data_IF_522862939900
#
_entry.id   IF_522862939900
#
_cell.length_a   1.000
_cell.length_b   1.000
_cell.length_c   1.000
_cell.angle_alpha   90.00
_cell.angle_beta   90.00
_cell.angle_gamma   90.00
#
_symmetry.space_group_name_H-M   'P 1'
#
loop_
_entity.id
_entity.type
_entity.pdbx_description
1 polymer ?
#
# COMPACT_ATOMS: atom_id res chain seq x y z
N UNK A 1 0.75 -9.83 -26.57
CA UNK A 1 0.41 -10.59 -25.99
C UNK A 1 0.57 -10.05 -25.12
N UNK A 2 -0.53 -9.98 -24.05
CA UNK A 2 0.71 -9.65 -23.53
C UNK A 2 0.74 -10.66 -22.96
N UNK A 3 0.39 -11.23 -22.73
CA UNK A 3 1.10 -12.21 -23.49
C UNK A 3 1.64 -12.06 -23.96
N UNK A 4 1.98 -10.94 -24.62
CA UNK A 4 2.66 -10.98 -25.52
C UNK A 4 3.75 -10.06 -25.11
N UNK A 5 3.80 -9.10 -24.24
CA UNK A 5 5.49 -8.81 -23.40
C UNK A 5 5.64 -10.04 -22.54
N UNK A 6 4.94 -10.79 -22.38
CA UNK A 6 5.69 -12.20 -21.66
C UNK A 6 6.52 -12.75 -22.83
N UNK A 7 5.33 -13.16 -23.49
CA UNK A 7 6.23 -14.53 -24.83
C UNK A 7 7.08 -13.31 -25.71
N UNK A 8 7.35 -11.98 -24.97
CA UNK A 8 8.61 -11.15 -26.21
C UNK A 8 9.82 -11.84 -25.15
N UNK A 9 9.69 -11.36 -23.70
CA UNK A 9 10.68 -11.62 -23.29
C UNK A 9 11.04 -13.16 -23.42
N UNK A 10 10.61 -13.85 -23.39
CA UNK A 10 10.66 -15.47 -23.37
C UNK A 10 11.57 -15.23 -25.09
N UNK A 11 10.66 -15.36 -25.91
CA UNK A 11 11.23 -15.10 -27.39
C UNK A 11 12.65 -14.54 -27.69
N UNK A 12 12.48 -13.01 -26.73
CA UNK A 12 13.69 -12.40 -27.09
C UNK A 12 15.45 -13.18 -26.51
N UNK A 13 15.06 -13.82 -25.53
CA UNK A 13 15.77 -14.61 -24.94
C UNK A 13 15.97 -16.24 -25.17
N UNK A 14 14.97 -16.28 -26.80
CA UNK A 14 15.39 -16.80 -27.64
C UNK A 14 14.64 -18.11 -26.73
N UNK A 15 15.12 -19.75 -26.38
CA UNK A 15 14.16 -20.98 -26.10
C UNK A 15 14.35 -20.63 -24.56
N UNK A 16 14.20 -19.56 -23.82
CA UNK A 16 14.33 -19.43 -22.30
C UNK A 16 13.41 -20.40 -22.28
N UNK A 17 13.76 -20.79 -20.95
CA UNK A 17 12.59 -21.39 -19.62
C UNK A 17 11.93 -20.31 -19.09
N UNK A 18 10.68 -20.84 -18.58
CA UNK A 18 9.65 -19.67 -18.46
C UNK A 18 10.21 -18.95 -17.11
N UNK A 19 10.41 -17.93 -17.16
CA UNK A 19 11.46 -17.09 -16.19
C UNK A 19 10.15 -17.32 -14.81
N UNK A 20 10.99 -17.25 -13.55
CA UNK A 20 10.55 -18.04 -12.39
C UNK A 20 9.40 -16.70 -12.26
N UNK A 21 9.09 -15.43 -12.50
CA UNK A 21 8.50 -14.37 -12.26
C UNK A 21 7.16 -14.33 -12.95
N UNK A 22 6.05 -14.17 -13.50
CA UNK A 22 5.00 -14.22 -13.95
C UNK A 22 4.34 -12.70 -14.33
N UNK A 23 4.45 -11.62 -15.11
CA UNK A 23 3.71 -11.34 -15.55
C UNK A 23 2.26 -11.15 -15.54
N UNK A 24 1.76 -10.83 -14.37
CA UNK A 24 0.15 -10.75 -14.48
C UNK A 24 -0.32 -9.41 -15.29
N UNK A 25 -1.30 -10.14 -16.10
CA UNK A 25 -1.82 -8.99 -17.39
C UNK A 25 -3.13 -9.48 -16.76
N UNK A 26 -3.52 -7.84 -16.32
CA UNK A 26 -5.08 -7.76 -16.28
C UNK A 26 -4.95 -6.55 -14.72
N UNK A 27 -6.41 -6.83 -14.17
CA UNK A 27 -6.80 -5.83 -13.31
C UNK A 27 -5.81 -6.29 -12.32
N UNK A 28 -5.05 -5.30 -11.15
CA UNK A 28 -4.55 -6.32 -10.20
C UNK A 28 -5.47 -6.08 -8.62
N UNK A 29 -5.03 -6.72 -7.92
CA UNK A 29 -6.07 -7.15 -6.76
C UNK A 29 -5.82 -5.88 -6.12
N UNK A 30 -7.41 -5.91 -5.57
CA UNK A 30 -7.27 -4.54 -4.80
C UNK A 30 -6.74 -5.10 -3.38
N UNK A 31 -6.45 -3.93 -2.72
CA UNK A 31 -5.82 -3.81 -1.23
C UNK A 31 -6.91 -3.35 -0.24
N UNK A 32 -8.12 -3.78 -0.83
CA UNK A 32 -9.03 -3.83 0.69
C UNK A 32 -8.79 -4.69 1.56
N UNK A 33 -8.04 -5.85 1.59
CA UNK A 33 -7.43 -6.69 2.91
C UNK A 33 -6.68 -5.54 4.10
N UNK A 34 -6.07 -4.80 3.28
CA UNK A 34 -5.15 -4.23 3.72
C UNK A 34 -5.39 -2.63 3.97
N UNK A 35 -6.59 -2.57 3.55
CA UNK A 35 -7.23 -1.04 4.12
C UNK A 35 -7.27 -0.76 5.76
N UNK A 36 -7.05 0.34 5.86
CA UNK A 36 -7.05 1.23 7.37
C UNK A 36 -8.01 2.36 7.03
N UNK A 37 -8.59 2.27 7.90
CA UNK A 37 -9.97 3.22 7.80
C UNK A 37 -9.57 4.30 8.63
N UNK A 38 -10.05 5.79 8.51
CA UNK A 38 -10.20 6.75 8.92
C UNK A 38 -8.42 7.22 9.05
N UNK A 39 -8.23 7.56 8.48
CA UNK A 39 -6.71 8.83 8.46
C UNK A 39 -7.31 10.14 8.06
N UNK A 40 -6.44 10.74 8.69
CA UNK A 40 -6.93 12.17 9.16
C UNK A 40 -5.27 13.03 9.29
N UNK A 41 -5.01 13.80 8.55
CA UNK A 41 -3.99 14.59 9.50
C UNK A 41 -3.40 14.60 10.79
N UNK A 42 -2.56 14.15 10.82
CA UNK A 42 -2.01 14.32 12.45
C UNK A 42 -2.48 15.37 13.61
N UNK A 43 -3.89 14.83 13.95
CA UNK A 43 -3.91 15.67 14.94
C UNK A 43 -3.44 14.87 16.48
N UNK A 44 -2.87 13.57 16.42
CA UNK A 44 -2.46 13.09 17.48
C UNK A 44 -2.97 11.83 17.70
N UNK A 45 -2.87 11.28 18.41
CA UNK A 45 -3.67 9.52 19.31
C UNK A 45 -4.58 10.09 19.61
N UNK A 46 -5.53 10.96 20.21
CA UNK A 46 -6.79 11.53 20.72
C UNK A 46 -7.70 12.05 19.54
N UNK A 47 -7.15 12.55 18.64
CA UNK A 47 -7.84 13.12 17.40
C UNK A 47 -9.19 12.34 17.51
N UNK A 48 -10.32 13.34 17.46
CA UNK A 48 -11.36 12.85 17.83
C UNK A 48 -12.22 12.60 16.68
N UNK A 49 -12.99 11.22 16.22
CA UNK A 49 -13.90 10.82 15.37
C UNK A 49 -14.79 11.92 14.97
N UNK A 50 -14.98 11.97 13.46
CA UNK A 50 -14.86 10.88 12.63
C UNK A 50 -13.23 10.99 12.05
N UNK A 51 -12.28 10.25 11.85
CA UNK A 51 -11.44 10.24 10.97
C UNK A 51 -11.74 9.65 9.58
N UNK A 52 -11.61 10.86 8.23
CA UNK A 52 -12.62 11.15 6.89
C UNK A 52 -11.96 10.35 5.65
N UNK A 53 -10.60 9.77 6.13
CA UNK A 53 -10.16 9.40 4.77
C UNK A 53 -9.71 7.89 5.14
N UNK A 54 -9.43 7.57 3.86
CA UNK A 54 -8.74 5.85 3.60
C UNK A 54 -7.11 5.92 3.20
N UNK A 55 -7.09 4.85 3.83
CA UNK A 55 -5.44 4.68 2.92
C UNK A 55 -5.58 3.12 2.81
N UNK A 56 -4.78 2.92 1.68
CA UNK A 56 -4.20 1.29 1.58
C UNK A 56 -2.82 1.08 1.57
N UNK A 57 -2.58 -0.29 2.57
CA UNK A 57 -1.36 -0.27 3.05
C UNK A 57 -0.67 -1.44 1.68
N UNK A 58 0.39 -0.85 1.42
CA UNK A 58 1.30 -1.72 0.47
C UNK A 58 1.92 -2.34 1.34
N UNK A 59 1.91 -3.78 1.66
CA UNK A 59 2.34 -4.74 2.57
C UNK A 59 3.70 -4.71 2.48
N UNK A 60 5.10 -4.89 3.23
CA UNK A 60 6.09 -5.24 2.48
C UNK A 60 6.17 -6.58 3.65
N UNK A 61 5.71 -6.28 5.14
CA UNK A 61 6.18 -7.49 6.14
C UNK A 61 4.61 -7.21 7.00
N UNK A 62 4.37 -8.10 7.78
CA UNK A 62 3.64 -8.14 8.95
C UNK A 62 1.97 -8.50 8.50
N UNK A 63 1.30 -8.09 9.44
CA UNK A 63 -0.13 -8.09 9.04
C UNK A 63 -0.60 -7.21 8.08
N UNK A 64 -1.77 -7.45 7.50
CA UNK A 64 -2.01 -6.54 6.33
C UNK A 64 -2.82 -5.37 7.09
N UNK A 65 -3.24 -4.86 8.62
CA UNK A 65 -4.16 -4.05 8.97
C UNK A 65 -2.71 -2.90 9.96
N UNK A 66 -2.10 -3.76 9.78
CA UNK A 66 -0.93 -2.99 10.72
C UNK A 66 0.50 -2.10 10.11
N UNK A 67 0.54 -1.09 9.96
CA UNK A 67 1.38 0.02 9.15
C UNK A 67 2.85 -0.67 9.67
N UNK A 68 3.64 -0.93 8.67
CA UNK A 68 5.06 -1.00 9.43
C UNK A 68 5.93 0.26 8.56
N UNK A 69 7.16 0.69 8.87
CA UNK A 69 8.11 1.37 8.38
C UNK A 69 8.58 0.58 7.09
N UNK A 70 8.53 1.18 5.96
CA UNK A 70 8.77 1.32 4.49
C UNK A 70 7.05 0.17 3.67
N UNK A 71 6.35 0.15 4.31
CA UNK A 71 5.02 -0.02 3.42
C UNK A 71 4.79 1.06 2.83
N UNK A 72 4.13 0.98 1.57
CA UNK A 72 3.43 1.76 0.88
C UNK A 72 2.49 2.43 1.31
N UNK A 73 2.28 3.48 0.90
CA UNK A 73 0.77 4.36 1.53
C UNK A 73 0.16 4.61 0.05
N UNK A 74 -0.99 4.46 -0.17
CA UNK A 74 -1.63 4.57 -1.02
C UNK A 74 -3.47 4.89 -0.96
N UNK A 75 -3.82 5.88 -1.81
CA UNK A 75 -5.07 6.89 -1.65
C UNK A 75 -6.21 5.73 -2.12
N UNK A 76 -5.97 4.84 -2.54
CA UNK A 76 -6.44 4.18 -3.51
C UNK A 76 -6.45 2.60 -3.37
N UNK A 77 -7.54 1.42 -3.79
CA UNK A 77 -7.58 0.35 -3.19
C UNK A 77 -6.52 -0.71 -4.52
N UNK A 78 -6.25 0.47 -5.58
CA UNK A 78 -5.61 -0.48 -6.75
C UNK A 78 -4.18 0.02 -6.79
N UNK A 79 -3.49 0.95 -5.84
CA UNK A 79 -1.99 1.14 -5.89
C UNK A 79 -1.94 2.13 -6.77
N UNK A 80 -3.05 2.82 -7.41
CA UNK A 80 -2.80 3.94 -8.54
C UNK A 80 -2.48 5.14 -8.12
N UNK A 81 -2.69 6.10 -7.12
CA UNK A 81 -2.34 6.72 -6.35
C UNK A 81 -1.99 6.89 -5.25
N UNK A 82 -0.33 7.29 -4.87
CA UNK A 82 0.33 7.27 -3.72
C UNK A 82 -0.23 8.34 -2.92
N UNK A 83 -0.06 7.98 -1.61
CA UNK A 83 -1.19 8.85 -0.39
C UNK A 83 -0.17 10.35 -0.53
N UNK A 84 -0.43 11.57 -0.17
CA UNK A 84 0.59 13.01 0.00
C UNK A 84 1.16 12.70 0.67
N UNK A 85 2.50 13.08 0.89
CA UNK A 85 3.10 13.58 2.45
C UNK A 85 2.82 14.21 3.20
N UNK A 86 3.38 13.58 4.22
CA UNK A 86 2.57 13.95 5.86
C UNK A 86 2.80 13.01 6.56
N UNK A 87 2.43 13.76 7.85
CA UNK A 87 1.82 12.73 9.21
C UNK A 87 0.42 12.67 9.56
N UNK A 88 -0.04 11.49 9.65
CA UNK A 88 -1.55 11.16 9.57
C UNK A 88 -1.67 10.12 10.88
N UNK A 89 -3.11 10.51 11.43
CA UNK A 89 -3.23 9.22 12.37
C UNK A 89 -4.45 8.38 11.69
N UNK A 90 -3.70 7.29 12.24
CA UNK A 90 -4.26 6.18 11.18
C UNK A 90 -5.08 5.05 12.31
N UNK A 91 -6.41 4.38 11.91
CA UNK A 91 -7.18 3.57 12.46
C UNK A 91 -7.16 2.66 11.68
N UNK A 92 -6.71 1.52 12.35
CA UNK A 92 -6.97 0.09 11.44
C UNK A 92 -8.33 -0.58 12.04
N UNK A 93 -8.68 -1.36 10.90
CA UNK A 93 -10.03 -2.60 11.01
C UNK A 93 -10.31 -2.97 12.49
N UNK A 94 -9.40 -2.93 13.24
CA UNK A 94 -9.20 -3.57 14.52
C UNK A 94 -9.62 -2.76 15.42
N UNK A 95 -9.42 -1.05 15.25
CA UNK A 95 -9.56 -0.37 15.92
C UNK A 95 -8.83 0.21 17.17
N UNK A 96 -7.65 0.24 16.45
CA UNK A 96 -5.93 0.29 17.22
C UNK A 96 -5.24 1.45 16.17
N UNK A 97 -4.46 2.44 16.68
CA UNK A 97 -4.21 3.83 15.78
C UNK A 97 -2.89 3.64 16.02
N UNK A 98 -2.09 4.37 15.02
CA UNK A 98 -1.12 4.84 14.99
C UNK A 98 -0.58 6.40 14.30
N UNK A 99 0.59 6.80 14.87
CA UNK A 99 0.64 7.61 14.27
C UNK A 99 1.54 7.88 12.97
N UNK A 100 1.64 7.69 11.85
CA UNK A 100 3.00 7.57 10.89
C UNK A 100 2.56 8.55 9.82
N UNK A 101 4.18 8.48 8.92
CA UNK A 101 4.61 9.35 8.46
C UNK A 101 5.18 8.86 7.21
N UNK A 102 4.31 9.58 6.06
CA UNK A 102 4.54 9.25 4.80
C UNK A 102 5.12 9.99 3.90
N UNK A 103 6.02 10.06 3.30
CA UNK A 103 7.16 10.46 2.46
C UNK A 103 7.01 11.13 1.05
N UNK A 104 7.25 11.64 0.10
CA UNK A 104 6.86 12.42 -0.86
C UNK A 104 7.15 10.95 -1.75
N UNK A 105 7.41 9.71 -1.42
CA UNK A 105 7.28 8.68 -2.29
C UNK A 105 6.11 7.92 -2.16
N UNK A 106 5.41 8.07 -1.09
CA UNK A 106 4.21 7.59 -0.40
C UNK A 106 4.88 6.13 0.43
N UNK A 107 6.03 6.77 1.00
CA UNK A 107 6.81 5.14 1.84
C UNK A 107 6.29 5.80 2.99
N UNK A 108 5.82 5.46 4.15
CA UNK A 108 5.66 4.85 5.38
C UNK A 108 7.46 5.09 5.74
N UNK A 109 7.42 5.94 6.66
CA UNK A 109 8.90 5.96 7.28
C UNK A 109 9.00 6.37 8.67
N UNK A 110 8.13 6.41 8.92
CA UNK A 110 7.59 6.49 11.19
C UNK A 110 6.19 5.59 11.12
N UNK A 111 6.55 5.10 12.14
CA UNK A 111 4.99 4.46 12.77
C UNK A 111 5.46 4.73 14.27
N UNK A 112 4.69 5.08 14.43
CA UNK A 112 4.18 5.18 16.46
C UNK A 112 3.03 4.51 16.93
N UNK A 113 3.16 3.33 17.67
CA UNK A 113 1.73 3.27 18.56
C UNK A 113 1.02 3.94 19.15
N UNK A 114 0.00 4.00 19.10
CA UNK A 114 -0.77 5.21 20.18
C UNK A 114 -1.01 4.43 21.60
#
# INVERSE_FOLDING_TARGET
SPTTLSMQIAEVLGSQPTPSWSLTVGCPTALTSNQCTDVNPAGGCTTAAPLDNTIFLGKVSGVNTIPVIHDWAFADAYAETKKATGNYVLENKTAVRYLITVSANGVITAVTAC
#
